data_IF_804667809646
#
_entry.id   IF_804667809646
#
_cell.length_a   1.000
_cell.length_b   1.000
_cell.length_c   1.000
_cell.angle_alpha   90.00
_cell.angle_beta   90.00
_cell.angle_gamma   90.00
#
_symmetry.space_group_name_H-M   'P 1'
#
loop_
_entity.id
_entity.type
_entity.pdbx_description
1 polymer ?
#
# COMPACT_ATOMS: atom_id res chain seq x y z
N UNK A 1 8.79 7.04 -17.21
CA UNK A 1 9.18 5.76 -18.18
C UNK A 1 10.90 6.43 -18.72
N UNK A 2 11.20 7.18 -18.97
CA UNK A 2 12.89 8.17 -19.09
C UNK A 2 13.84 6.90 -18.68
N UNK A 3 13.71 7.01 -17.29
CA UNK A 3 14.68 5.74 -16.19
C UNK A 3 14.75 4.97 -16.46
N UNK A 4 13.95 4.07 -17.32
CA UNK A 4 13.83 2.61 -17.43
C UNK A 4 14.74 2.50 -19.26
N UNK A 5 14.61 3.86 -20.15
CA UNK A 5 15.23 4.07 -21.23
C UNK A 5 16.36 3.75 -20.58
N UNK A 6 17.30 4.86 -19.60
CA UNK A 6 18.41 5.40 -19.68
C UNK A 6 19.36 3.79 -19.15
N UNK A 7 18.35 2.91 -18.03
CA UNK A 7 19.01 2.01 -17.46
C UNK A 7 19.46 0.85 -18.53
N UNK A 8 17.91 0.77 -19.74
CA UNK A 8 18.49 -0.46 -20.83
C UNK A 8 19.15 0.12 -21.85
N UNK A 9 19.35 0.95 -22.02
CA UNK A 9 20.96 1.82 -22.85
C UNK A 9 22.49 1.45 -22.02
N UNK A 10 22.32 1.87 -20.94
CA UNK A 10 23.37 1.61 -19.90
C UNK A 10 23.54 0.94 -19.22
N UNK A 11 22.92 -0.35 -18.93
CA UNK A 11 23.12 -1.40 -18.36
C UNK A 11 24.17 -2.39 -19.52
N UNK A 12 23.79 -2.82 -20.30
CA UNK A 12 24.12 -3.22 -21.49
C UNK A 12 25.32 -2.90 -22.38
N UNK A 13 26.55 -3.37 -22.46
CA UNK A 13 28.07 -3.18 -22.49
C UNK A 13 28.29 -2.24 -23.97
N UNK A 14 27.20 -3.47 -24.60
CA UNK A 14 27.55 -3.30 -26.29
C UNK A 14 26.84 -1.80 -26.94
N UNK A 15 25.03 -1.76 -26.06
CA UNK A 15 24.17 -0.53 -26.09
C UNK A 15 24.93 0.54 -25.45
N UNK A 16 25.44 0.69 -24.65
CA UNK A 16 26.35 1.51 -24.01
C UNK A 16 27.33 2.15 -24.58
N UNK A 17 28.55 0.97 -25.17
CA UNK A 17 29.19 1.77 -26.28
C UNK A 17 28.60 2.29 -27.30
N UNK A 18 27.72 1.91 -27.67
CA UNK A 18 27.15 2.59 -29.12
C UNK A 18 26.64 4.20 -28.92
N UNK A 19 26.02 4.40 -27.82
CA UNK A 19 25.31 5.30 -27.49
C UNK A 19 26.68 6.19 -27.35
N UNK A 20 28.05 5.92 -26.28
CA UNK A 20 29.07 6.47 -26.08
C UNK A 20 29.95 7.02 -27.39
N UNK A 21 29.24 6.22 -28.52
CA UNK A 21 30.37 6.44 -29.81
C UNK A 21 29.60 7.37 -30.51
N UNK A 22 27.88 7.30 -30.52
CA UNK A 22 27.25 7.55 -31.30
C UNK A 22 26.66 8.79 -31.08
N UNK A 23 26.58 9.12 -29.51
CA UNK A 23 25.50 9.83 -28.89
C UNK A 23 23.49 10.01 -29.27
N UNK A 24 22.94 8.72 -29.65
CA UNK A 24 22.33 8.60 -30.64
C UNK A 24 21.17 7.29 -29.37
N UNK A 25 20.41 7.45 -28.81
CA UNK A 25 19.91 6.41 -28.41
C UNK A 25 18.72 5.57 -29.90
N UNK A 26 18.78 4.55 -30.25
CA UNK A 26 17.96 4.15 -31.14
C UNK A 26 16.45 4.08 -30.84
N UNK A 27 16.08 5.20 -31.80
CA UNK A 27 14.61 5.24 -31.80
C UNK A 27 13.99 4.09 -32.51
N UNK A 28 14.70 3.65 -33.11
CA UNK A 28 13.52 2.41 -33.59
C UNK A 28 12.93 1.37 -33.24
N UNK A 29 12.99 0.94 -31.88
CA UNK A 29 11.92 0.51 -30.82
C UNK A 29 10.82 1.40 -30.46
N UNK A 30 10.54 2.22 -31.32
CA UNK A 30 8.84 2.47 -31.19
C UNK A 30 8.05 1.25 -31.70
N UNK A 31 8.48 0.31 -31.77
CA UNK A 31 7.43 -0.58 -32.12
C UNK A 31 7.51 -1.99 -31.73
N UNK A 32 9.01 -2.24 -30.06
CA UNK A 32 9.13 -3.09 -29.85
C UNK A 32 7.77 -2.63 -28.67
N UNK A 33 6.42 -3.10 -28.37
CA UNK A 33 6.15 -3.07 -27.80
C UNK A 33 7.10 -3.81 -26.34
N UNK A 34 7.18 -2.43 -24.98
CA UNK A 34 7.02 -3.16 -23.50
C UNK A 34 6.83 -4.53 -23.78
N UNK A 35 8.52 -5.51 -23.76
CA UNK A 35 8.28 -6.60 -23.45
C UNK A 35 7.54 -7.09 -22.74
N UNK A 36 6.47 -8.03 -22.68
CA UNK A 36 5.13 -8.06 -22.04
C UNK A 36 5.56 -8.65 -20.56
N UNK A 37 6.89 -9.22 -20.42
CA UNK A 37 7.48 -10.07 -19.52
C UNK A 37 8.77 -9.18 -18.97
N UNK A 38 9.20 -8.14 -18.99
CA UNK A 38 9.83 -7.35 -18.20
C UNK A 38 9.64 -7.38 -16.78
N UNK A 39 9.58 -7.73 -15.85
CA UNK A 39 9.12 -7.52 -14.08
C UNK A 39 10.47 -6.96 -13.81
N UNK A 40 9.83 -5.43 -14.39
CA UNK A 40 10.34 -4.35 -13.24
C UNK A 40 10.70 -4.78 -11.59
N UNK A 41 9.60 -5.71 -11.41
CA UNK A 41 9.83 -5.95 -9.58
C UNK A 41 11.22 -7.37 -9.49
N UNK A 42 11.51 -7.60 -9.90
CA UNK A 42 12.65 -8.08 -10.31
C UNK A 42 13.86 -7.01 -10.48
N UNK A 43 13.87 -6.13 -11.46
CA UNK A 43 15.09 -5.22 -11.73
C UNK A 43 15.00 -4.64 -10.39
N UNK A 44 13.81 -3.78 -10.03
CA UNK A 44 14.15 -2.87 -8.42
C UNK A 44 14.68 -3.66 -7.66
N UNK A 45 14.24 -4.75 -7.26
CA UNK A 45 14.93 -6.13 -6.13
C UNK A 45 16.42 -5.96 -6.25
N UNK A 46 17.12 -6.23 -7.79
CA UNK A 46 18.63 -6.09 -7.90
C UNK A 46 19.13 -4.79 -7.54
N UNK A 47 18.56 -4.27 -7.76
CA UNK A 47 19.05 -2.54 -7.40
C UNK A 47 19.09 -1.95 -5.65
N UNK A 48 17.76 -2.63 -5.13
CA UNK A 48 17.64 -2.22 -3.91
C UNK A 48 17.42 -3.82 -2.79
N UNK A 49 17.68 -3.08 -1.58
CA UNK A 49 17.77 -4.53 -0.77
C UNK A 49 16.34 -4.48 -0.53
N UNK A 50 15.68 -6.10 -0.38
CA UNK A 50 14.74 -6.27 0.21
C UNK A 50 13.89 -5.67 1.38
N UNK A 51 13.88 -4.82 1.79
CA UNK A 51 13.38 -4.57 3.58
C UNK A 51 12.84 -5.20 3.44
N UNK A 52 12.89 -5.74 4.94
CA UNK A 52 12.46 -6.65 5.83
C UNK A 52 12.36 -5.91 7.07
N UNK A 53 10.98 -6.55 7.90
CA UNK A 53 10.64 -6.20 9.32
C UNK A 53 11.58 -5.81 10.19
N UNK A 54 12.52 -6.84 10.19
CA UNK A 54 14.18 -6.68 10.55
C UNK A 54 14.44 -5.32 10.08
N UNK A 55 14.86 -4.96 9.27
CA UNK A 55 15.56 -3.82 8.84
C UNK A 55 14.56 -2.41 9.21
N UNK A 56 13.32 -2.19 9.67
CA UNK A 56 12.84 -1.35 9.95
C UNK A 56 12.52 -0.91 11.26
N UNK A 57 12.73 -1.92 12.03
CA UNK A 57 12.87 -2.24 13.31
C UNK A 57 13.98 -1.90 14.83
N UNK A 58 14.84 -2.17 13.31
CA UNK A 58 16.54 -1.76 13.75
C UNK A 58 17.13 -0.04 13.38
N UNK A 59 16.35 0.28 12.04
CA UNK A 59 16.11 1.52 11.19
C UNK A 59 15.27 2.61 13.20
N UNK A 60 13.96 1.97 13.18
CA UNK A 60 13.76 2.81 14.31
C UNK A 60 14.37 2.71 15.85
N UNK A 61 14.94 1.65 16.23
CA UNK A 61 16.21 1.80 17.28
C UNK A 61 17.27 2.76 17.44
N UNK A 62 17.59 3.10 15.89
CA UNK A 62 18.60 3.92 15.45
C UNK A 62 18.59 5.26 14.98
N UNK A 63 17.07 5.32 15.23
CA UNK A 63 16.53 6.60 15.25
C UNK A 63 16.01 7.29 16.43
N UNK A 64 15.09 6.84 17.22
CA UNK A 64 14.55 6.78 18.27
C UNK A 64 15.71 7.18 19.29
N UNK A 65 15.78 8.70 19.47
CA UNK A 65 16.70 9.28 20.97
C UNK A 65 18.36 9.87 19.57
N UNK A 66 18.09 9.91 18.59
CA UNK A 66 18.90 10.22 17.57
C UNK A 66 18.98 11.83 17.25
N UNK A 67 20.09 12.31 17.20
CA UNK A 67 20.25 13.89 16.36
C UNK A 67 19.12 13.99 15.37
N UNK A 68 19.11 12.92 14.51
CA UNK A 68 17.92 13.57 13.46
C UNK A 68 16.67 13.48 14.05
N UNK A 69 15.96 12.48 14.89
CA UNK A 69 14.87 12.80 15.74
C UNK A 69 14.83 13.87 16.50
N UNK A 70 15.43 14.70 16.84
CA UNK A 70 15.71 15.57 17.65
C UNK A 70 15.53 17.15 16.96
N UNK A 71 16.07 16.83 15.43
CA UNK A 71 15.97 18.43 14.57
C UNK A 71 14.87 17.75 13.49
N UNK A 72 13.95 16.51 13.64
CA UNK A 72 13.10 16.10 13.18
C UNK A 72 11.82 16.98 13.93
N UNK A 73 11.62 16.21 15.32
CA UNK A 73 10.87 16.80 16.30
C UNK A 73 11.19 18.25 16.41
N UNK A 74 11.85 19.14 16.25
CA UNK A 74 11.40 20.81 16.14
C UNK A 74 11.33 20.93 15.09
N UNK A 75 11.85 20.55 13.96
CA UNK A 75 11.12 20.77 12.69
C UNK A 75 9.59 20.70 12.67
N UNK A 76 8.59 19.87 13.04
CA UNK A 76 7.52 19.40 12.93
C UNK A 76 7.23 20.35 13.88
N UNK A 77 7.69 20.71 15.16
CA UNK A 77 6.94 21.60 16.48
C UNK A 77 6.79 23.28 15.66
N UNK A 78 7.35 23.59 14.63
CA UNK A 78 7.67 24.65 14.20
C UNK A 78 6.64 24.71 13.04
N UNK A 79 6.54 23.64 12.20
CA UNK A 79 5.47 23.79 11.05
C UNK A 79 4.07 23.68 11.53
N UNK A 80 4.01 22.98 12.69
CA UNK A 80 2.65 22.80 13.38
C UNK A 80 1.98 23.74 14.45
N UNK A 81 3.70 25.24 14.52
CA UNK A 81 2.78 25.85 15.50
C UNK A 81 2.88 25.23 17.17
N UNK A 82 3.03 23.97 17.33
CA UNK A 82 2.87 23.54 18.62
C UNK A 82 1.47 22.48 19.05
N UNK A 83 1.05 22.36 17.62
CA UNK A 83 -0.24 21.55 17.93
C UNK A 83 0.28 19.86 17.87
N UNK A 84 0.63 19.35 19.17
CA UNK A 84 0.61 17.76 18.97
C UNK A 84 -0.17 17.30 18.50
N UNK A 85 -0.90 16.88 18.00
CA UNK A 85 -1.75 16.12 16.92
C UNK A 85 -0.99 15.68 15.47
N UNK A 86 -0.92 16.78 14.96
CA UNK A 86 -0.16 16.75 13.91
C UNK A 86 1.31 16.46 13.69
N UNK A 87 1.81 16.81 14.65
CA UNK A 87 3.10 16.79 15.01
C UNK A 87 3.31 14.97 15.21
N UNK A 88 2.68 14.54 16.26
CA UNK A 88 2.80 13.05 16.54
C UNK A 88 2.52 12.06 15.04
N UNK A 89 1.58 12.90 14.11
CA UNK A 89 1.18 12.38 13.23
C UNK A 89 2.18 12.42 11.98
N UNK A 90 3.21 13.43 11.98
CA UNK A 90 4.03 14.04 11.03
C UNK A 90 5.38 13.06 11.28
N UNK A 91 6.11 12.91 12.15
CA UNK A 91 7.26 12.62 13.26
C UNK A 91 7.59 11.24 13.26
N UNK A 92 8.75 10.50 12.18
CA UNK A 92 8.73 8.94 11.61
C UNK A 92 9.05 8.56 13.00
N UNK A 93 8.64 6.97 13.09
CA UNK A 93 8.57 6.01 14.48
C UNK A 93 7.50 6.81 15.48
N UNK A 94 7.12 8.16 15.07
CA UNK A 94 6.36 8.34 16.76
C UNK A 94 5.19 6.91 17.10
N UNK A 95 4.98 6.28 18.03
CA UNK A 95 3.34 5.82 18.18
C UNK A 95 3.25 6.84 19.40
N UNK A 96 2.11 6.52 19.63
CA UNK A 96 0.98 7.16 20.82
C UNK A 96 2.03 6.90 22.25
N UNK A 97 2.48 5.90 22.44
CA UNK A 97 2.87 5.53 23.92
C UNK A 97 4.58 6.23 23.92
N UNK A 98 5.14 6.91 22.69
CA UNK A 98 5.90 7.83 22.30
C UNK A 98 6.05 9.36 22.82
N UNK A 99 4.83 9.74 22.79
CA UNK A 99 4.23 11.17 23.58
C UNK A 99 4.80 11.77 24.44
N UNK A 100 4.91 11.02 25.65
CA UNK A 100 5.63 11.89 26.65
C UNK A 100 7.17 12.16 26.40
N UNK A 101 7.91 10.91 25.22
CA UNK A 101 9.32 11.45 25.10
C UNK A 101 9.65 12.86 24.11
N UNK A 102 8.63 12.84 23.36
CA UNK A 102 8.46 13.69 22.30
C UNK A 102 8.54 15.17 23.18
N UNK A 103 7.18 15.32 24.00
CA UNK A 103 6.93 16.28 24.76
C UNK A 103 8.30 16.35 25.37
N UNK A 104 9.00 15.63 25.92
CA UNK A 104 10.71 15.72 27.11
C UNK A 104 11.35 16.90 25.82
N UNK A 105 11.11 16.05 24.49
CA UNK A 105 12.47 16.75 23.74
C UNK A 105 11.91 18.43 23.33
N UNK A 106 10.92 18.56 23.17
CA UNK A 106 10.12 19.69 22.69
C UNK A 106 10.28 20.99 23.86
N UNK A 107 9.86 20.45 25.04
CA UNK A 107 10.07 21.17 26.33
C UNK A 107 11.84 21.37 26.78
N UNK A 108 12.76 20.28 26.59
CA UNK A 108 13.98 20.78 26.32
C UNK A 108 14.35 21.69 26.18
N UNK A 109 14.36 21.98 24.26
CA UNK A 109 14.23 23.03 23.66
C UNK A 109 13.71 24.14 23.34
N UNK A 110 12.42 24.16 24.53
CA UNK A 110 11.58 25.60 24.80
C UNK A 110 12.21 26.17 25.87
N UNK A 111 12.68 25.18 27.05
CA UNK A 111 13.19 25.54 27.82
C UNK A 111 14.84 26.12 27.78
N UNK A 112 15.68 25.58 26.46
CA UNK A 112 17.11 26.07 26.36
C UNK A 112 16.95 27.41 25.23
N UNK A 113 15.50 27.73 24.71
CA UNK A 113 15.45 28.91 24.15
C UNK A 113 15.85 28.76 22.78
N UNK A 114 15.79 27.72 22.09
CA UNK A 114 15.70 27.18 20.51
C UNK A 114 14.34 27.22 19.91
N UNK A 115 13.36 26.75 20.78
CA UNK A 115 11.73 27.07 20.29
C UNK A 115 11.01 27.74 20.82
N UNK A 116 9.99 28.64 20.40
CA UNK A 116 8.90 29.62 20.93
C UNK A 116 8.36 28.88 21.61
N UNK A 117 7.85 29.07 22.67
CA UNK A 117 6.54 28.37 23.41
C UNK A 117 5.03 28.78 22.78
N UNK A 118 4.89 27.83 21.82
CA UNK A 118 3.60 28.20 21.13
C UNK A 118 2.39 27.90 22.09
N UNK A 119 1.08 28.61 22.33
CA UNK A 119 -0.15 28.34 22.66
C UNK A 119 -0.59 27.17 22.84
N UNK A 120 -0.80 26.44 21.74
CA UNK A 120 -1.19 25.16 21.31
C UNK A 120 -0.76 23.98 22.36
N UNK A 121 0.90 24.11 22.61
CA UNK A 121 1.68 22.82 23.53
C UNK A 121 1.83 23.28 24.57
N UNK A 122 1.99 25.07 25.18
CA UNK A 122 2.04 25.53 26.54
C UNK A 122 0.40 25.39 27.43
N UNK A 123 -0.54 25.30 26.57
CA UNK A 123 -2.18 25.24 27.08
C UNK A 123 -2.83 23.89 26.59
N UNK A 124 -2.27 23.31 26.20
CA UNK A 124 -2.78 21.91 26.10
C UNK A 124 -3.46 21.06 27.05
N UNK A 125 -4.61 21.30 27.14
CA UNK A 125 -5.57 20.32 27.63
C UNK A 125 -5.10 18.75 28.20
N UNK A 126 -5.07 18.72 29.73
CA UNK A 126 -4.96 16.54 29.66
C UNK A 126 -6.05 16.20 29.08
N UNK A 127 -7.07 16.60 28.43
CA UNK A 127 -8.51 16.20 28.15
C UNK A 127 -8.49 15.85 26.83
N UNK A 128 -7.76 16.64 26.02
CA UNK A 128 -7.34 16.66 24.55
C UNK A 128 -5.29 15.44 24.90
N UNK A 129 -4.89 15.54 25.11
CA UNK A 129 -3.74 14.58 25.59
C UNK A 129 -4.57 13.16 25.42
N UNK A 130 -5.53 13.02 26.54
CA UNK A 130 -6.27 11.66 26.78
C UNK A 130 -6.92 11.01 25.80
N UNK A 131 -7.35 12.26 24.99
CA UNK A 131 -8.65 11.68 23.76
C UNK A 131 -7.79 11.47 22.55
N UNK A 132 -6.56 11.74 22.42
CA UNK A 132 -5.21 10.96 21.10
C UNK A 132 -5.15 9.88 21.40
N UNK A 133 -4.32 9.74 22.92
CA UNK A 133 -4.63 8.63 23.79
C UNK A 133 -5.61 7.47 23.37
N UNK A 134 -6.86 7.48 23.73
CA UNK A 134 -7.77 6.75 23.51
C UNK A 134 -8.64 6.62 22.31
N UNK A 135 -8.20 7.92 21.23
CA UNK A 135 -7.96 7.23 19.41
C UNK A 135 -7.04 6.23 19.23
N UNK A 136 -6.31 6.49 19.62
CA UNK A 136 -5.16 5.24 19.02
C UNK A 136 -5.16 4.22 19.48
N UNK A 137 -5.77 4.01 20.72
CA UNK A 137 -6.15 2.84 21.33
C UNK A 137 -7.61 2.23 20.45
N UNK A 138 -8.30 2.80 20.18
CA UNK A 138 -9.86 2.55 19.78
C UNK A 138 -8.95 1.84 18.28
N UNK A 139 -8.27 2.92 17.35
CA UNK A 139 -8.30 2.25 15.76
C UNK A 139 -6.99 1.29 16.47
N UNK A 140 -6.10 0.86 17.08
CA UNK A 140 -5.35 -0.29 17.45
C UNK A 140 -5.91 -1.67 17.64
N UNK A 141 -7.59 -1.48 18.17
CA UNK A 141 -8.12 -2.69 18.77
C UNK A 141 -9.39 -2.91 17.38
N UNK A 142 -9.68 -1.73 16.41
CA UNK A 142 -10.41 -2.10 15.48
C UNK A 142 -9.47 -2.20 14.32
N UNK A 143 -8.45 -2.05 14.35
CA UNK A 143 -7.19 -2.55 13.24
C UNK A 143 -7.29 -4.36 13.30
N UNK A 144 -7.11 -4.37 14.75
CA UNK A 144 -7.36 -6.01 15.45
C UNK A 144 -8.44 -6.73 15.06
N UNK A 145 -9.70 -6.25 15.57
CA UNK A 145 -10.31 -6.88 14.89
C UNK A 145 -10.83 -7.24 13.27
N UNK A 146 -10.20 -6.62 12.52
CA UNK A 146 -10.65 -6.15 11.18
C UNK A 146 -9.30 -7.76 10.71
N UNK A 147 -8.46 -7.67 11.25
CA UNK A 147 -7.16 -8.82 10.89
C UNK A 147 -8.22 -9.44 10.87
N UNK A 148 -8.21 -10.02 12.32
CA UNK A 148 -9.26 -11.17 12.92
C UNK A 148 -10.77 -11.61 12.11
N UNK A 149 -11.19 -10.61 11.34
CA UNK A 149 -12.35 -10.99 11.14
C UNK A 149 -11.73 -11.44 9.14
N UNK A 150 -10.73 -10.45 9.00
CA UNK A 150 -9.86 -11.16 7.73
C UNK A 150 -9.29 -12.52 7.54
N UNK A 151 -8.97 -12.92 8.72
CA UNK A 151 -8.55 -14.33 9.25
C UNK A 151 -6.90 -14.65 8.50
N UNK A 152 -6.35 -12.57 8.73
CA UNK A 152 -5.18 -12.69 8.43
C UNK A 152 -4.39 -13.50 9.68
N UNK A 153 -3.44 -13.93 9.48
CA UNK A 153 -2.35 -14.19 10.62
C UNK A 153 -0.72 -12.93 10.13
N UNK A 154 -0.12 -13.64 10.96
CA UNK A 154 1.12 -12.56 10.77
C UNK A 154 1.89 -13.10 9.52
N UNK A 155 1.47 -13.65 8.67
CA UNK A 155 2.18 -14.07 7.38
C UNK A 155 1.51 -13.32 6.02
N UNK A 156 2.27 -12.99 4.92
CA UNK A 156 1.96 -12.55 3.84
C UNK A 156 1.22 -13.37 2.88
N UNK A 157 1.48 -14.49 3.04
CA UNK A 157 0.45 -16.05 2.46
C UNK A 157 -0.73 -15.93 3.03
N UNK A 158 -1.09 -15.95 4.04
CA UNK A 158 -2.50 -15.34 3.85
C UNK A 158 -3.42 -14.54 3.39
N UNK A 159 -2.67 -13.03 3.36
CA UNK A 159 -3.66 -11.91 2.83
C UNK A 159 -3.47 -12.49 0.68
N UNK A 160 -2.58 -13.18 0.47
CA UNK A 160 -2.46 -13.79 -0.83
C UNK A 160 -3.66 -14.54 -1.03
N UNK A 161 -3.96 -15.52 0.08
CA UNK A 161 -4.44 -16.87 -0.08
C UNK A 161 -6.10 -15.85 -0.49
N UNK A 162 -6.13 -15.16 0.92
CA UNK A 162 -7.60 -14.03 0.79
C UNK A 162 -8.17 -13.48 -0.75
N UNK A 163 -7.44 -13.00 -1.23
CA UNK A 163 -7.46 -12.48 -2.79
C UNK A 163 -7.63 -13.36 -3.65
N UNK A 164 -6.89 -14.57 -3.44
CA UNK A 164 -7.35 -15.72 -4.37
C UNK A 164 -8.65 -15.88 -4.20
N UNK A 165 -9.06 -16.38 -3.20
CA UNK A 165 -10.40 -16.44 -2.97
C UNK A 165 -11.70 -15.88 -3.30
N UNK A 166 -11.28 -14.86 -2.83
CA UNK A 166 -12.17 -12.94 -3.75
C UNK A 166 -12.23 -13.25 -5.19
N UNK A 167 -10.88 -13.63 -5.51
CA UNK A 167 -11.23 -13.53 -7.10
C UNK A 167 -11.91 -14.80 -7.78
N UNK A 168 -12.00 -15.76 -6.96
CA UNK A 168 -12.72 -17.11 -7.42
C UNK A 168 -14.01 -17.14 -6.94
N UNK A 169 -14.77 -16.36 -6.19
CA UNK A 169 -15.53 -16.07 -5.55
C UNK A 169 -16.44 -15.16 -6.53
N UNK A 170 -15.38 -14.02 -7.10
CA UNK A 170 -16.39 -13.39 -8.09
C UNK A 170 -16.40 -13.63 -9.50
N UNK A 171 -15.47 -14.74 -9.72
CA UNK A 171 -16.01 -15.53 -10.84
C UNK A 171 -17.28 -16.27 -10.91
N UNK A 172 -17.18 -17.23 -9.75
CA UNK A 172 -17.85 -17.98 -9.47
C UNK A 172 -19.61 -16.85 -9.50
N UNK A 173 -19.59 -15.50 -8.97
CA UNK A 173 -20.91 -14.89 -9.55
C UNK A 173 -21.33 -14.31 -10.46
N UNK A 174 -20.23 -14.24 -11.49
CA UNK A 174 -20.31 -14.20 -12.98
C UNK A 174 -20.72 -15.37 -13.52
N UNK A 175 -20.08 -15.99 -13.28
CA UNK A 175 -20.61 -17.73 -13.90
C UNK A 175 -22.32 -17.95 -13.40
N UNK A 176 -22.66 -17.77 -12.39
CA UNK A 176 -24.04 -17.51 -12.03
C UNK A 176 -25.11 -16.21 -12.77
N UNK A 177 -24.65 -15.60 -12.60
CA UNK A 177 -25.12 -14.28 -13.64
C UNK A 177 -25.53 -14.46 -14.67
N UNK A 178 -24.39 -15.46 -15.34
CA UNK A 178 -24.33 -15.50 -17.09
C UNK A 178 -25.61 -16.54 -17.10
N UNK A 179 -25.21 -17.60 -16.28
CA UNK A 179 -26.13 -18.88 -16.55
C UNK A 179 -27.58 -18.27 -16.11
N UNK A 180 -28.27 -17.09 -15.12
CA UNK A 180 -29.28 -16.58 -14.77
C UNK A 180 -29.65 -15.74 -16.42
N UNK A 181 -29.05 -15.39 -17.08
CA UNK A 181 -28.97 -14.27 -18.12
C UNK A 181 -28.89 -15.56 -19.48
N UNK A 182 -28.67 -16.61 -19.68
CA UNK A 182 -28.67 -17.93 -20.08
C UNK A 182 -30.32 -18.57 -20.22
N UNK A 183 -30.80 -18.78 -18.93
CA UNK A 183 -31.95 -19.17 -18.55
C UNK A 183 -33.12 -18.21 -19.08
N UNK A 184 -32.83 -17.34 -19.03
CA UNK A 184 -33.93 -15.94 -19.05
C UNK A 184 -33.89 -15.33 -20.87
N UNK A 185 -32.88 -15.86 -21.48
CA UNK A 185 -32.91 -15.31 -23.00
C UNK A 185 -32.79 -16.40 -23.85
N UNK A 186 -31.62 -17.67 -23.51
CA UNK A 186 -31.27 -18.76 -24.47
C UNK A 186 -32.43 -19.76 -24.70
N UNK A 187 -33.75 -20.01 -23.89
CA UNK A 187 -35.10 -20.62 -24.01
C UNK A 187 -35.97 -20.04 -25.21
N UNK A 188 -34.94 -19.68 -26.29
CA UNK A 188 -35.88 -19.53 -27.28
C UNK A 188 -35.88 -20.22 -28.64
N UNK A 189 -35.64 -21.67 -28.55
CA UNK A 189 -35.41 -22.43 -29.60
C UNK A 189 -35.83 -23.81 -28.70
N UNK A 190 -36.61 -24.08 -28.49
CA UNK A 190 -37.71 -25.86 -28.72
C UNK A 190 -38.79 -25.74 -28.14
N UNK A 191 -39.78 -25.18 -28.94
CA UNK A 191 -41.51 -25.44 -29.25
C UNK A 191 -41.84 -25.58 -30.49
N UNK A 192 -41.18 -26.57 -31.16
CA UNK A 192 -41.22 -27.26 -32.61
C UNK A 192 -42.29 -28.99 -32.49
N UNK A 193 -43.39 -28.83 -32.53
CA UNK A 193 -43.45 -30.51 -33.11
C UNK A 193 -43.70 -31.31 -32.61
N UNK A 194 -45.48 -30.86 -32.21
CA UNK A 194 -46.23 -32.11 -31.85
C UNK A 194 -46.37 -33.84 -32.86
N UNK A 195 -45.89 -34.34 -32.54
CA UNK A 195 -46.21 -35.47 -33.34
C UNK A 195 -47.30 -36.21 -33.22
N UNK A 196 -48.17 -36.41 -34.07
CA UNK A 196 -50.00 -37.32 -33.36
C UNK A 196 -48.90 -38.24 -34.60
N UNK A 197 -49.08 -39.29 -33.56
CA UNK A 197 -49.37 -40.63 -34.53
C UNK A 197 -50.93 -41.18 -34.84
N UNK A 198 -50.99 -41.08 -35.80
CA UNK A 198 -52.39 -41.88 -36.44
C UNK A 198 -52.37 -43.40 -35.91
N UNK A 199 -53.95 -43.77 -35.46
CA UNK A 199 -54.10 -45.09 -35.62
C UNK A 199 -54.24 -46.09 -36.92
N UNK A 200 -53.76 -47.11 -37.13
CA UNK A 200 -54.43 -48.13 -38.11
C UNK A 200 -54.38 -49.56 -37.02
N UNK A 201 -55.66 -49.92 -36.56
CA UNK A 201 -55.65 -51.57 -35.99
C UNK A 201 -55.92 -52.54 -36.99
N UNK A 202 -56.17 -53.92 -35.92
CA UNK A 202 -56.61 -55.37 -35.87
C UNK A 202 -56.96 -55.74 -37.03
N UNK A 203 -56.08 -56.95 -37.30
CA UNK A 203 -57.17 -57.93 -37.58
C UNK A 203 -56.63 -58.94 -36.41
#
# INVERSE_FOLDING_TARGET
>A
QVLGRVYAVLSDAERRAVYDEQGTVPEEEEGEELQPERDWQEHWRLLFKKITIKDIEDFEKSYKGSEEELDDVKAAYVDFEGDMDKIMESVLCAEHTDEPRIRGIIQGAIDSGELPAYKAFVKESKQKMNARKRRAEKEAREAEKTKEELGLGDGEEDLKALIQSRNKDREKEMDNFLAQLEAKYGNNSKKGGKKTAAKKGKK
#
